data_IF_244015572410
#
_entry.id   IF_244015572410
#
_cell.length_a   1.000
_cell.length_b   1.000
_cell.length_c   1.000
_cell.angle_alpha   90.00
_cell.angle_beta   90.00
_cell.angle_gamma   90.00
#
_symmetry.space_group_name_H-M   'P 1'
#
loop_
_entity.id
_entity.type
_entity.pdbx_description
1 polymer ?
#
# COMPACT_ATOMS: atom_id res chain seq x y z
N UNK A 1 -2.54 -0.26 -3.87
CA UNK A 1 -1.44 -0.31 -3.26
C UNK A 1 -0.82 1.29 -2.94
N UNK A 2 -1.24 1.37 -1.55
CA UNK A 2 -0.77 2.78 -1.37
C UNK A 2 0.40 2.73 -0.17
N UNK A 3 1.17 3.68 -0.83
CA UNK A 3 2.25 3.53 0.36
C UNK A 3 2.67 4.94 1.40
N UNK A 4 2.27 5.29 2.89
CA UNK A 4 2.38 6.44 3.19
C UNK A 4 3.69 6.54 3.88
N UNK A 5 4.56 7.42 3.45
CA UNK A 5 6.11 8.04 3.94
C UNK A 5 5.39 9.20 4.83
N UNK A 6 6.08 8.86 6.27
CA UNK A 6 6.24 9.83 6.62
C UNK A 6 7.96 11.37 6.31
N UNK A 7 7.35 11.92 6.21
CA UNK A 7 8.36 13.70 6.50
C UNK A 7 9.75 13.50 6.87
N UNK A 8 10.67 14.23 7.27
CA UNK A 8 11.73 14.06 8.25
C UNK A 8 12.45 12.84 8.54
N UNK A 9 12.03 11.59 7.91
CA UNK A 9 13.03 10.54 8.13
C UNK A 9 14.21 10.28 7.22
N UNK A 10 14.46 9.11 7.69
CA UNK A 10 16.73 9.36 7.11
C UNK A 10 16.40 9.68 5.56
N UNK A 11 15.08 8.72 4.81
CA UNK A 11 14.62 8.56 3.46
C UNK A 11 13.15 9.33 3.12
N UNK A 12 13.24 10.33 2.43
CA UNK A 12 12.29 11.05 1.94
C UNK A 12 11.62 10.23 1.61
N UNK A 13 10.17 10.70 1.06
CA UNK A 13 8.98 9.68 0.53
C UNK A 13 9.44 9.99 -0.93
N UNK A 14 9.56 10.86 -1.61
CA UNK A 14 10.47 10.90 -2.68
C UNK A 14 11.40 9.67 -3.79
N UNK A 15 12.86 9.89 -2.64
CA UNK A 15 13.64 9.29 -2.73
C UNK A 15 13.33 7.47 -2.06
N UNK A 16 11.72 7.26 -1.60
CA UNK A 16 11.59 5.86 -1.06
C UNK A 16 11.00 5.55 -2.39
N UNK A 17 10.30 6.45 -3.02
CA UNK A 17 9.69 6.28 -4.06
C UNK A 17 10.53 6.47 -5.22
N UNK A 18 11.42 6.68 -5.45
CA UNK A 18 12.74 6.21 -6.47
C UNK A 18 13.47 4.61 -6.09
N UNK A 19 13.24 4.89 -5.02
CA UNK A 19 13.98 2.62 -4.53
C UNK A 19 12.78 2.39 -4.66
N UNK A 20 11.89 2.58 -5.04
CA UNK A 20 10.92 1.28 -4.57
C UNK A 20 10.52 1.27 -6.67
N UNK A 21 10.93 1.93 -7.55
CA UNK A 21 11.04 2.11 -8.82
C UNK A 21 11.91 1.32 -9.37
N UNK A 22 13.12 1.13 -8.48
CA UNK A 22 14.73 0.70 -9.41
C UNK A 22 14.16 -0.92 -8.79
N UNK A 23 13.49 -1.16 -7.77
CA UNK A 23 13.28 -2.54 -6.86
C UNK A 23 12.61 -3.04 -8.06
N UNK A 24 11.13 -2.71 -8.59
CA UNK A 24 10.63 -3.12 -9.67
C UNK A 24 10.85 -3.34 -10.79
N UNK A 25 11.73 -2.53 -11.14
CA UNK A 25 12.51 -2.36 -12.38
C UNK A 25 13.35 -4.01 -12.32
N UNK A 26 14.03 -4.36 -11.45
CA UNK A 26 14.90 -5.04 -11.25
C UNK A 26 13.83 -6.34 -10.96
N UNK A 27 12.87 -6.60 -10.61
CA UNK A 27 11.86 -7.43 -9.76
C UNK A 27 11.24 -8.30 -11.16
N UNK A 28 10.84 -6.70 -12.17
CA UNK A 28 10.33 -7.35 -13.20
C UNK A 28 11.28 -8.11 -14.30
N UNK A 29 12.44 -8.08 -14.34
CA UNK A 29 13.26 -8.78 -14.86
C UNK A 29 13.35 -10.25 -14.31
N UNK A 30 13.23 -10.35 -13.09
CA UNK A 30 13.50 -11.49 -12.40
C UNK A 30 11.87 -12.56 -12.12
N UNK A 31 11.50 -11.77 -12.52
CA UNK A 31 9.76 -12.32 -12.38
C UNK A 31 8.95 -11.33 -13.16
N UNK A 32 8.59 -11.51 -14.10
CA UNK A 32 7.45 -10.49 -15.19
C UNK A 32 6.22 -10.53 -14.19
N UNK A 33 5.91 -9.41 -14.73
CA UNK A 33 4.65 -9.49 -14.14
C UNK A 33 3.27 -10.42 -14.80
N UNK A 34 3.67 -10.97 -15.98
CA UNK A 34 2.91 -11.33 -16.99
C UNK A 34 1.92 -11.15 -18.15
N UNK A 35 1.28 -11.44 -18.68
CA UNK A 35 0.00 -10.76 -19.51
C UNK A 35 -1.02 -10.24 -18.81
N UNK A 36 -1.37 -8.53 -19.66
CA UNK A 36 -2.16 -7.90 -18.98
C UNK A 36 -3.62 -8.64 -20.13
N UNK A 37 -5.32 -8.86 -19.75
CA UNK A 37 -6.15 -8.49 -20.38
C UNK A 37 -5.78 -6.71 -20.89
N UNK A 38 -6.04 -6.23 -22.27
CA UNK A 38 -6.63 -5.17 -22.97
C UNK A 38 -7.53 -4.40 -21.91
N UNK A 39 -8.66 -4.42 -20.91
CA UNK A 39 -9.20 -3.82 -20.37
C UNK A 39 -7.96 -3.44 -19.26
N UNK A 40 -7.43 -4.01 -18.47
CA UNK A 40 -6.45 -3.83 -17.35
C UNK A 40 -5.16 -2.99 -17.97
N UNK A 41 -4.94 -3.23 -19.40
CA UNK A 41 -3.64 -2.16 -19.56
C UNK A 41 -4.27 -1.05 -19.89
N UNK A 42 -5.40 -1.14 -20.30
CA UNK A 42 -5.75 0.26 -21.14
C UNK A 42 -6.35 0.89 -19.29
N UNK A 43 -6.42 0.40 -18.41
CA UNK A 43 -6.81 1.28 -17.03
C UNK A 43 -5.35 1.89 -16.64
N UNK A 44 -4.15 0.83 -16.70
CA UNK A 44 -2.64 1.61 -16.39
C UNK A 44 -2.54 2.37 -17.41
N UNK A 45 -2.81 2.36 -18.74
CA UNK A 45 -2.46 3.71 -19.49
C UNK A 45 -3.23 4.94 -19.63
N UNK A 46 -4.07 4.97 -18.90
CA UNK A 46 -5.55 6.26 -18.85
C UNK A 46 -4.79 6.64 -17.48
N UNK A 47 -4.37 5.64 -16.67
CA UNK A 47 -4.28 6.52 -14.99
C UNK A 47 -2.63 6.97 -15.16
N UNK A 48 -1.64 6.29 -16.13
CA UNK A 48 -0.39 6.98 -16.49
C UNK A 48 -0.76 8.71 -16.93
N UNK A 49 -1.24 8.66 -18.01
CA UNK A 49 -2.10 9.82 -19.02
C UNK A 49 -2.18 11.15 -18.53
N UNK A 50 -3.28 10.38 -17.33
CA UNK A 50 -3.87 11.42 -16.33
C UNK A 50 -2.60 11.96 -15.13
N UNK A 51 -2.04 11.15 -14.93
CA UNK A 51 -0.08 11.99 -14.37
C UNK A 51 0.58 12.49 -14.95
N UNK A 52 0.83 12.23 -16.19
CA UNK A 52 1.23 12.92 -16.97
C UNK A 52 0.74 13.83 -17.22
N UNK A 53 0.02 14.27 -17.22
CA UNK A 53 -1.05 15.80 -17.46
C UNK A 53 -0.69 16.39 -15.88
N UNK A 54 -1.20 16.08 -14.44
CA UNK A 54 -0.94 16.32 -13.82
C UNK A 54 0.89 16.76 -13.18
N UNK A 55 2.06 16.30 -13.60
CA UNK A 55 2.83 16.36 -13.22
C UNK A 55 3.18 17.57 -13.55
N UNK A 56 2.97 17.92 -15.43
CA UNK A 56 2.77 19.07 -15.66
C UNK A 56 2.63 20.73 -15.33
N UNK A 57 1.64 20.25 -14.86
CA UNK A 57 0.82 21.40 -13.85
C UNK A 57 1.67 21.54 -12.21
N UNK A 58 2.02 20.27 -11.97
CA UNK A 58 2.69 20.35 -10.46
C UNK A 58 3.98 19.49 -9.86
N UNK A 59 4.42 20.74 -9.16
CA UNK A 59 6.10 20.19 -8.84
C UNK A 59 6.12 19.23 -7.83
N UNK A 60 4.74 18.93 -7.24
CA UNK A 60 4.79 18.18 -6.22
C UNK A 60 4.26 16.55 -6.47
N UNK A 61 4.25 16.03 -7.49
CA UNK A 61 3.46 15.31 -8.43
C UNK A 61 5.12 14.46 -9.02
N UNK A 62 5.88 13.33 -8.85
CA UNK A 62 6.31 12.75 -9.73
C UNK A 62 5.82 11.20 -10.33
N UNK A 63 6.22 10.51 -10.91
CA UNK A 63 6.02 9.14 -11.43
C UNK A 63 7.74 8.87 -11.95
N UNK A 64 7.80 7.26 -11.80
CA UNK A 64 8.80 6.33 -12.04
C UNK A 64 7.67 5.43 -12.94
N UNK A 65 8.05 5.22 -14.45
CA UNK A 65 7.43 3.67 -14.99
C UNK A 65 8.40 3.22 -15.85
N UNK A 66 7.94 1.94 -15.69
CA UNK A 66 8.55 1.17 -16.99
C UNK A 66 8.49 1.67 -18.51
N UNK A 67 9.51 1.39 -19.19
CA UNK A 67 9.76 2.61 -20.72
C UNK A 67 9.21 1.09 -21.46
N UNK A 68 8.74 1.23 -22.78
CA UNK A 68 7.70 0.85 -23.86
C UNK A 68 6.92 -0.31 -22.85
N UNK A 69 6.46 -0.96 -21.78
CA UNK A 69 5.20 -1.33 -21.28
C UNK A 69 4.43 -0.67 -20.27
N UNK A 70 3.29 -1.22 -19.35
CA UNK A 70 3.07 -0.82 -18.69
C UNK A 70 3.08 -1.76 -16.96
N UNK A 71 4.51 -2.50 -17.45
CA UNK A 71 4.83 -3.68 -15.94
C UNK A 71 4.77 -3.07 -14.61
N UNK A 72 5.05 -1.72 -14.32
CA UNK A 72 4.72 -1.03 -13.34
C UNK A 72 4.98 0.28 -13.67
N UNK A 73 4.43 1.40 -12.38
CA UNK A 73 4.52 2.31 -12.00
C UNK A 73 4.74 3.13 -10.92
N UNK A 74 5.32 3.74 -10.04
CA UNK A 74 4.97 4.46 -9.03
C UNK A 74 4.79 5.93 -9.66
N UNK A 75 3.98 6.74 -8.58
CA UNK A 75 3.96 7.56 -8.68
C UNK A 75 3.86 8.21 -6.54
N UNK A 76 4.35 9.38 -6.75
CA UNK A 76 5.07 10.32 -5.79
C UNK A 76 4.38 11.48 -5.85
N UNK A 77 3.30 11.60 -4.54
CA UNK A 77 2.52 13.21 -4.82
C UNK A 77 2.57 13.32 -3.02
N UNK A 78 2.08 14.81 -2.53
CA UNK A 78 1.98 15.16 -1.26
C UNK A 78 0.31 14.87 -0.83
N UNK A 79 -0.68 14.65 -1.85
CA UNK A 79 -2.10 14.63 -1.41
C UNK A 79 -2.12 13.09 -0.06
N UNK A 80 -2.60 13.18 0.94
CA UNK A 80 -2.63 12.25 1.59
C UNK A 80 -3.74 11.27 1.18
N UNK A 81 -4.60 11.82 0.52
CA UNK A 81 -6.10 11.19 0.04
C UNK A 81 -5.98 9.65 -0.40
N UNK A 82 -6.61 8.63 0.29
CA UNK A 82 -6.47 7.26 -0.29
C UNK A 82 -6.51 7.34 -1.78
N UNK A 83 -6.42 6.69 -2.58
CA UNK A 83 -6.88 6.01 -3.94
C UNK A 83 -6.59 4.86 -4.21
N UNK A 84 -7.52 4.05 -4.77
CA UNK A 84 -7.67 3.18 -5.34
C UNK A 84 -6.62 2.75 -6.93
N UNK A 85 -5.87 1.88 -6.24
CA UNK A 85 -5.04 1.43 -7.42
C UNK A 85 -5.86 0.88 -8.65
N UNK A 86 -5.17 1.01 -9.70
CA UNK A 86 -5.42 0.11 -10.78
C UNK A 86 -4.66 -1.22 -10.69
N UNK A 87 -4.01 -1.63 -9.33
CA UNK A 87 -3.38 -3.13 -9.47
C UNK A 87 -2.44 -3.17 -10.68
N UNK A 88 -1.54 -4.32 -10.65
CA UNK A 88 -0.68 -4.24 -11.70
C UNK A 88 0.23 -4.19 -11.28
N UNK A 89 0.97 -3.60 -10.13
CA UNK A 89 2.53 -2.81 -9.72
C UNK A 89 2.18 -1.41 -10.43
N UNK A 90 1.11 -0.91 -9.99
CA UNK A 90 0.73 0.10 -9.91
C UNK A 90 0.46 1.30 -8.39
N UNK A 91 1.57 1.88 -7.80
CA UNK A 91 1.53 1.98 -6.85
C UNK A 91 1.94 3.77 -6.30
N UNK A 92 0.95 4.14 -5.54
CA UNK A 92 1.00 5.30 -4.78
C UNK A 92 2.19 5.40 -3.48
N UNK A 93 2.46 6.08 -3.87
CA UNK A 93 3.37 6.90 -2.40
C UNK A 93 3.36 8.34 -1.88
N UNK A 94 2.45 8.44 -0.79
CA UNK A 94 1.89 9.31 -0.60
C UNK A 94 2.76 10.15 0.59
N UNK A 95 3.23 10.95 0.38
CA UNK A 95 4.26 12.14 1.28
C UNK A 95 3.34 12.34 2.65
N UNK A 96 3.56 12.39 3.88
CA UNK A 96 2.58 12.41 4.64
C UNK A 96 3.50 13.18 6.24
N UNK A 97 2.91 14.26 6.93
CA UNK A 97 3.95 14.59 8.24
C UNK A 97 3.97 13.45 9.47
N UNK A 98 2.78 12.77 9.57
CA UNK A 98 2.72 11.94 10.38
C UNK A 98 1.64 10.61 10.02
N UNK A 99 1.60 9.98 10.67
CA UNK A 99 0.57 9.04 11.28
C UNK A 99 -1.00 9.61 10.95
N UNK A 100 -1.08 10.05 11.64
CA UNK A 100 -2.65 10.85 11.64
C UNK A 100 -2.92 11.83 10.66
N UNK A 101 -2.24 12.29 9.92
CA UNK A 101 -2.46 12.34 8.40
C UNK A 101 -2.76 11.31 7.45
N UNK A 102 -1.95 10.48 7.67
CA UNK A 102 -2.24 8.79 6.94
C UNK A 102 -3.25 8.32 7.11
N UNK A 103 -3.76 8.61 8.03
CA UNK A 103 -5.08 7.59 9.08
C UNK A 103 -6.16 8.65 8.46
N UNK A 104 -5.73 10.20 8.54
CA UNK A 104 -6.72 11.05 8.20
C UNK A 104 -7.26 10.55 6.51
N UNK A 105 -6.15 10.76 5.89
CA UNK A 105 -6.36 10.59 3.99
C UNK A 105 -6.88 9.46 3.61
N UNK A 106 -7.21 8.17 4.39
CA UNK A 106 -7.34 6.95 4.50
C UNK A 106 -9.31 7.15 5.16
N UNK A 107 -9.67 8.11 5.59
CA UNK A 107 -10.56 7.55 6.16
C UNK A 107 -11.66 7.40 5.29
N UNK A 108 -11.62 7.76 3.81
CA UNK A 108 -12.78 6.90 2.85
C UNK A 108 -12.82 5.03 2.77
N UNK A 109 -11.51 4.76 3.09
CA UNK A 109 -11.64 3.28 3.44
C UNK A 109 -11.65 2.69 4.91
N UNK A 110 -11.96 3.35 5.50
CA UNK A 110 -12.21 2.63 7.05
C UNK A 110 -12.94 1.97 7.11
N UNK A 111 -12.35 0.59 8.02
CA UNK A 111 -13.35 -0.66 7.75
C UNK A 111 -13.27 -1.36 6.55
N UNK A 112 -12.67 -1.11 5.37
CA UNK A 112 -12.26 -1.76 4.01
C UNK A 112 -10.97 -2.39 4.01
N UNK A 113 -9.89 -1.83 4.85
CA UNK A 113 -8.41 -2.55 5.29
C UNK A 113 -8.58 -3.50 5.82
N UNK A 114 -7.98 -4.87 5.58
CA UNK A 114 -7.72 -6.38 6.21
C UNK A 114 -6.41 -6.02 7.14
N UNK A 115 -5.41 -5.45 6.01
CA UNK A 115 -3.92 -5.52 6.15
C UNK A 115 -3.23 -4.50 5.94
N UNK A 116 -2.66 -4.45 6.99
CA UNK A 116 -1.28 -2.90 6.70
C UNK A 116 0.07 -3.45 7.31
N UNK A 117 0.89 -3.21 6.60
CA UNK A 117 2.34 -3.37 6.27
C UNK A 117 3.14 -2.11 6.97
N UNK A 118 3.78 -2.66 7.98
CA UNK A 118 4.60 -1.86 8.83
C UNK A 118 6.25 -1.65 8.77
N UNK A 119 6.96 -0.87 8.22
CA UNK A 119 8.11 -0.05 8.61
C UNK A 119 8.66 0.82 9.51
N UNK A 120 9.34 0.50 10.56
CA UNK A 120 9.44 1.24 11.45
C UNK A 120 10.53 0.75 12.61
N UNK A 121 10.60 1.64 13.84
CA UNK A 121 11.60 0.92 14.93
C UNK A 121 11.11 0.53 15.93
N UNK A 122 11.13 -0.34 16.64
CA UNK A 122 9.89 -1.58 17.14
C UNK A 122 9.34 -0.23 18.58
N UNK A 123 9.28 0.05 18.80
CA UNK A 123 8.52 1.27 19.74
C UNK A 123 7.30 2.14 19.32
N UNK A 124 7.74 2.76 17.64
CA UNK A 124 7.22 3.61 16.98
C UNK A 124 6.32 2.60 16.01
N UNK A 125 6.85 1.31 15.59
CA UNK A 125 5.48 0.13 15.41
C UNK A 125 4.63 0.25 16.33
N UNK A 126 4.50 0.00 17.59
CA UNK A 126 3.93 -0.44 18.83
C UNK A 126 2.44 0.81 18.49
N UNK A 127 3.16 2.24 19.30
CA UNK A 127 2.45 3.22 18.58
C UNK A 127 1.26 3.10 17.54
N UNK A 128 1.85 2.48 16.10
CA UNK A 128 1.54 2.72 15.25
C UNK A 128 0.56 1.39 14.80
N UNK A 129 0.64 0.59 15.75
CA UNK A 129 -0.27 -0.87 15.42
C UNK A 129 -0.84 -0.42 16.40
N UNK A 130 -1.41 0.25 17.69
CA UNK A 130 -2.29 0.70 18.33
C UNK A 130 -3.22 1.71 17.82
N UNK A 131 -2.88 2.86 17.24
CA UNK A 131 -3.45 3.84 16.07
C UNK A 131 -4.74 3.29 15.27
N UNK A 132 -3.56 2.18 14.28
CA UNK A 132 -4.44 1.41 13.33
C UNK A 132 -5.44 0.32 14.15
N UNK A 133 -4.78 -0.15 14.81
CA UNK A 133 -6.11 -0.73 15.24
C UNK A 133 -7.35 -0.54 15.68
N UNK A 134 -7.34 0.76 16.47
CA UNK A 134 -8.32 1.27 16.95
C UNK A 134 -9.04 1.92 15.74
N UNK A 135 -8.21 2.13 14.70
CA UNK A 135 -8.83 2.37 13.08
C UNK A 135 -9.88 1.58 12.71
N UNK A 136 -9.63 0.56 12.96
CA UNK A 136 -10.24 -0.81 12.14
C UNK A 136 -9.10 -1.89 11.67
N UNK A 137 -8.14 -1.81 11.55
CA UNK A 137 -7.29 -2.68 10.73
C UNK A 137 -7.52 -4.02 11.32
N UNK A 138 -7.56 -4.86 10.85
CA UNK A 138 -7.57 -6.10 11.34
C UNK A 138 -6.29 -7.17 11.36
N UNK A 139 -5.38 -6.64 11.08
CA UNK A 139 -3.84 -7.62 10.41
C UNK A 139 -3.01 -6.63 10.08
N UNK A 140 -2.05 -6.59 10.97
CA UNK A 140 -1.07 -5.80 11.03
C UNK A 140 0.46 -6.26 11.16
N UNK A 141 1.55 -6.19 10.10
CA UNK A 141 2.33 -6.89 10.20
C UNK A 141 3.66 -5.95 9.87
N UNK A 142 5.02 -6.56 9.79
CA UNK A 142 6.27 -6.15 8.95
C UNK A 142 5.75 -5.80 7.53
N UNK A 143 6.45 -4.79 7.15
CA UNK A 143 7.10 -4.74 5.68
C UNK A 143 7.17 -5.88 5.32
N UNK A 144 6.42 -5.98 3.77
CA UNK A 144 7.37 -7.60 3.06
C UNK A 144 6.12 -8.79 3.43
N UNK A 145 5.59 -8.65 4.69
CA UNK A 145 4.82 -10.10 5.12
C UNK A 145 3.75 -9.92 4.58
N UNK A 146 3.11 -9.08 4.09
CA UNK A 146 1.39 -8.69 4.03
C UNK A 146 1.06 -10.36 3.16
N UNK A 147 1.79 -10.87 2.26
CA UNK A 147 1.04 -11.95 1.45
C UNK A 147 1.48 -13.34 2.05
N UNK A 148 2.38 -13.34 3.15
CA UNK A 148 2.27 -14.73 4.45
C UNK A 148 2.43 -14.44 5.50
N UNK A 149 0.53 -14.46 5.45
CA UNK A 149 0.05 -14.62 6.57
C UNK A 149 -0.03 -16.02 7.53
N UNK A 150 0.58 -16.29 8.69
CA UNK A 150 0.76 -17.30 9.93
C UNK A 150 -1.11 -17.99 9.63
N UNK A 151 -0.87 -19.04 9.56
CA UNK A 151 -2.17 -20.33 10.08
C UNK A 151 -2.85 -20.10 11.00
N UNK A 152 -2.42 -19.14 12.23
CA UNK A 152 -3.16 -18.39 13.49
C UNK A 152 -3.79 -17.50 13.19
N UNK A 153 -3.84 -16.57 11.97
CA UNK A 153 -4.14 -15.30 10.86
C UNK A 153 -5.83 -15.65 11.16
N UNK A 154 -6.07 -14.50 11.93
CA UNK A 154 -7.57 -14.47 11.94
C UNK A 154 -8.33 -13.48 10.81
N UNK A 155 -8.75 -14.35 9.80
CA UNK A 155 -9.21 -12.98 8.68
C UNK A 155 -10.29 -12.14 9.20
N UNK A 156 -10.32 -11.14 8.53
CA UNK A 156 -11.05 -9.98 8.89
C UNK A 156 -11.10 -9.55 10.21
N UNK A 157 -10.58 -10.05 11.04
CA UNK A 157 -10.69 -10.45 12.61
C UNK A 157 -11.28 -11.59 13.27
N UNK A 158 -11.91 -12.28 12.72
CA UNK A 158 -12.48 -13.25 13.19
C UNK A 158 -11.72 -14.85 13.13
N UNK A 159 -12.22 -16.06 13.90
CA UNK A 159 -11.84 -17.02 14.24
C UNK A 159 -11.68 -17.91 13.15
N UNK A 160 -10.57 -18.36 12.50
CA UNK A 160 -10.67 -19.28 11.38
C UNK A 160 -11.17 -20.08 11.28
N UNK A 161 -11.22 -20.57 12.27
CA UNK A 161 -12.61 -22.17 12.94
C UNK A 161 -13.83 -22.21 14.04
N UNK A 162 -13.62 -20.77 14.39
CA UNK A 162 -14.21 -20.83 15.52
C UNK A 162 -15.91 -20.65 15.06
N UNK A 163 -16.32 -20.58 14.20
CA UNK A 163 -17.47 -20.53 13.52
C UNK A 163 -17.96 -22.29 13.00
N UNK A 164 -17.24 -22.79 12.98
CA UNK A 164 -17.30 -24.11 12.59
C UNK A 164 -17.18 -24.92 13.45
N UNK A 165 -17.14 -24.63 14.84
CA UNK A 165 -17.16 -25.27 16.26
C UNK A 165 -18.41 -25.11 17.11
N UNK A 166 -19.14 -26.02 17.87
CA UNK A 166 -19.93 -25.35 18.76
C UNK A 166 -19.17 -25.52 20.11
N UNK A 167 -19.32 -25.00 20.90
CA UNK A 167 -18.86 -25.09 22.33
C UNK A 167 -19.95 -25.79 23.59
N UNK A 168 -19.07 -26.64 24.16
CA UNK A 168 -20.69 -27.06 25.15
C UNK A 168 -19.63 -27.37 26.53
N UNK A 169 -20.15 -26.18 27.53
CA UNK A 169 -19.41 -25.62 28.81
C UNK A 169 -20.75 -27.25 29.60
N UNK A 170 -19.57 -27.97 30.90
CA UNK A 170 -20.20 -28.68 31.78
C UNK A 170 -19.36 -28.44 32.94
N UNK A 171 -20.55 -28.13 34.12
CA UNK A 171 -20.47 -27.64 35.10
C UNK A 171 -20.39 -28.64 35.91
#
# INVERSE_FOLDING_TARGET
>A
HVIYVESGGKVSPEKFAEMLAAELHTIEQKQPRGKLSTEEAAKVAYRRSFYEVRIAHSLDTKMWRSEDSTAWTVVSENDPCFQISCLNRFIYVKAVADLSQAIHGADAVRGKISTVGIAATEDRAKEIATELARWGVTRICPLGQMQNPSLLWRHDGRPGLGDLVTWTDWE
#
